data_IF_896250211114
#
_entry.id   IF_896250211114
#
_cell.length_a   1.000
_cell.length_b   1.000
_cell.length_c   1.000
_cell.angle_alpha   90.00
_cell.angle_beta   90.00
_cell.angle_gamma   90.00
#
_symmetry.space_group_name_H-M   'P 1'
#
loop_
_entity.id
_entity.type
_entity.pdbx_description
1 polymer ?
#
# COMPACT_ATOMS: atom_id res chain seq x y z
N UNK A 1 0.47 -5.50 -21.84
CA UNK A 1 -0.78 -6.45 -21.57
C UNK A 1 -0.41 -7.51 -20.43
N UNK A 2 -0.83 -7.43 -18.84
CA UNK A 2 -0.21 -8.64 -18.12
C UNK A 2 -0.87 -9.83 -18.78
N UNK A 3 -0.43 -10.88 -18.97
CA UNK A 3 0.11 -12.08 -19.29
C UNK A 3 -0.70 -12.90 -18.03
N UNK A 4 -1.77 -13.41 -17.46
CA UNK A 4 -2.75 -13.46 -16.48
C UNK A 4 -2.46 -15.32 -17.07
N UNK A 5 -1.07 -15.35 -16.19
CA UNK A 5 -0.42 -16.90 -16.48
C UNK A 5 -1.58 -17.70 -15.83
N UNK A 6 -2.47 -18.13 -16.34
CA UNK A 6 -3.31 -19.33 -15.19
C UNK A 6 -2.76 -20.85 -15.19
N UNK A 7 -2.39 -21.15 -14.21
CA UNK A 7 -1.38 -22.17 -13.74
C UNK A 7 -2.68 -23.13 -13.91
N UNK A 8 -3.28 -24.15 -14.93
CA UNK A 8 -4.22 -24.97 -15.01
C UNK A 8 -4.27 -26.63 -14.00
N UNK A 9 -2.78 -26.60 -13.76
CA UNK A 9 -2.70 -27.69 -13.13
C UNK A 9 -1.33 -28.17 -11.85
N UNK A 10 -1.64 -27.48 -10.70
CA UNK A 10 -0.65 -27.34 -10.23
C UNK A 10 0.16 -28.60 -9.67
N UNK A 11 1.50 -28.65 -9.45
CA UNK A 11 1.94 -29.98 -9.64
C UNK A 11 2.13 -30.21 -8.24
N UNK A 12 1.78 -31.28 -7.91
CA UNK A 12 1.55 -32.66 -6.70
C UNK A 12 2.93 -32.77 -6.41
N UNK A 13 4.06 -33.67 -7.18
CA UNK A 13 4.91 -33.87 -6.68
C UNK A 13 5.73 -32.80 -5.90
N UNK A 14 6.29 -33.57 -4.87
CA UNK A 14 7.33 -33.05 -3.60
C UNK A 14 9.22 -32.30 -4.52
N UNK A 15 8.96 -31.23 -4.00
CA UNK A 15 10.15 -30.66 -4.66
C UNK A 15 11.53 -31.30 -4.01
N UNK A 16 11.64 -31.79 -3.07
CA UNK A 16 12.54 -32.74 -2.56
C UNK A 16 13.08 -33.83 -3.16
N UNK A 17 11.77 -34.64 -3.57
CA UNK A 17 12.18 -35.74 -4.56
C UNK A 17 12.38 -35.55 -5.29
N UNK A 18 12.38 -34.76 -6.68
CA UNK A 18 12.66 -34.63 -7.30
C UNK A 18 14.07 -34.46 -8.17
N UNK A 19 14.49 -35.72 -9.53
CA UNK A 19 15.81 -35.34 -9.47
C UNK A 19 16.66 -34.47 -9.87
N UNK A 20 17.67 -34.06 -9.54
CA UNK A 20 19.11 -33.18 -9.50
C UNK A 20 19.44 -33.41 -11.00
N UNK A 21 19.00 -31.73 -11.70
CA UNK A 21 19.94 -31.92 -13.11
C UNK A 21 20.26 -30.55 -12.90
N UNK A 22 21.31 -29.96 -14.47
CA UNK A 22 22.10 -29.06 -14.01
C UNK A 22 21.19 -28.05 -14.21
N UNK A 23 21.49 -27.22 -13.24
CA UNK A 23 20.74 -25.65 -12.92
C UNK A 23 19.51 -25.99 -12.56
N UNK A 24 18.79 -27.18 -11.83
CA UNK A 24 17.75 -26.94 -11.22
C UNK A 24 17.55 -28.38 -10.68
N UNK A 25 15.84 -29.19 -10.78
CA UNK A 25 15.40 -30.27 -10.93
C UNK A 25 14.82 -30.62 -11.78
N UNK A 26 14.42 -32.11 -12.07
CA UNK A 26 13.55 -32.55 -12.95
C UNK A 26 12.17 -33.50 -12.59
N UNK A 27 11.29 -32.74 -12.61
CA UNK A 27 10.01 -32.99 -12.43
C UNK A 27 9.33 -34.36 -13.48
N UNK A 28 9.11 -35.25 -12.74
CA UNK A 28 8.42 -36.21 -13.60
C UNK A 28 6.97 -36.24 -13.67
N UNK A 29 6.47 -35.56 -13.15
CA UNK A 29 4.65 -35.58 -13.45
C UNK A 29 4.69 -34.63 -14.27
N UNK A 30 5.34 -33.33 -14.68
CA UNK A 30 5.62 -32.69 -15.71
C UNK A 30 6.44 -32.76 -16.89
N UNK A 31 7.17 -33.34 -16.81
CA UNK A 31 8.42 -34.26 -17.54
C UNK A 31 9.21 -32.92 -18.07
N UNK A 32 9.61 -31.95 -17.18
CA UNK A 32 10.30 -30.60 -17.07
C UNK A 32 11.23 -30.23 -16.03
N UNK A 33 12.26 -30.05 -16.81
CA UNK A 33 13.15 -28.96 -15.71
C UNK A 33 12.00 -28.03 -14.95
N UNK A 34 12.12 -27.70 -13.84
CA UNK A 34 12.10 -26.95 -12.72
C UNK A 34 12.81 -25.80 -12.79
N UNK A 35 12.35 -24.78 -12.89
CA UNK A 35 12.93 -23.06 -12.52
C UNK A 35 12.23 -23.04 -11.11
N UNK A 36 13.30 -22.40 -10.60
CA UNK A 36 12.69 -22.02 -8.73
C UNK A 36 13.28 -20.49 -8.99
N UNK A 37 11.70 -20.36 -8.94
CA UNK A 37 11.27 -18.64 -9.21
C UNK A 37 11.70 -18.50 -8.04
N UNK A 38 11.95 -18.51 -6.65
CA UNK A 38 11.81 -18.51 -5.12
C UNK A 38 13.39 -17.72 -5.26
N UNK A 39 14.49 -18.38 -6.22
CA UNK A 39 15.66 -17.51 -6.18
C UNK A 39 15.87 -16.42 -7.63
N UNK A 40 14.93 -16.06 -8.10
CA UNK A 40 15.26 -15.67 -9.74
C UNK A 40 14.58 -14.29 -9.24
N UNK A 41 15.43 -12.82 -10.24
CA UNK A 41 14.67 -11.95 -9.73
C UNK A 41 13.90 -11.58 -10.60
N UNK A 42 12.71 -10.76 -10.75
CA UNK A 42 11.61 -10.47 -11.94
C UNK A 42 11.89 -9.97 -12.99
N UNK A 43 13.12 -9.85 -13.06
CA UNK A 43 13.27 -9.59 -14.46
C UNK A 43 14.39 -10.33 -15.20
N UNK A 44 14.20 -11.38 -15.15
CA UNK A 44 14.89 -13.07 -15.05
C UNK A 44 13.91 -14.28 -15.27
N UNK A 45 13.20 -13.59 -14.44
CA UNK A 45 11.36 -14.15 -14.69
C UNK A 45 11.12 -14.18 -16.33
N UNK A 46 10.98 -13.00 -16.16
CA UNK A 46 10.23 -12.67 -17.34
C UNK A 46 10.80 -13.43 -18.25
N UNK A 47 12.58 -13.33 -18.82
CA UNK A 47 13.10 -13.45 -19.73
C UNK A 47 12.92 -14.97 -19.88
N UNK A 48 12.97 -15.60 -18.71
CA UNK A 48 12.21 -17.29 -18.84
C UNK A 48 10.24 -17.51 -19.21
N UNK A 49 9.97 -16.85 -18.85
CA UNK A 49 8.61 -17.20 -19.51
C UNK A 49 8.84 -16.20 -21.01
N UNK A 50 9.73 -15.60 -21.41
CA UNK A 50 9.07 -14.73 -23.00
C UNK A 50 10.29 -15.75 -23.99
N UNK A 51 11.10 -16.55 -23.25
CA UNK A 51 11.44 -17.39 -23.96
C UNK A 51 11.22 -18.87 -24.14
N UNK A 52 10.00 -19.56 -23.43
CA UNK A 52 9.83 -20.83 -23.02
C UNK A 52 8.53 -20.99 -23.82
N UNK A 53 7.69 -21.73 -24.18
CA UNK A 53 5.89 -21.39 -24.29
C UNK A 53 5.60 -22.47 -23.46
N UNK A 54 6.24 -23.11 -22.31
CA UNK A 54 5.46 -24.11 -21.68
C UNK A 54 6.64 -24.10 -20.68
N UNK A 55 6.44 -24.00 -19.32
CA UNK A 55 7.11 -24.51 -18.20
C UNK A 55 6.77 -25.01 -17.39
N UNK A 56 7.93 -25.50 -16.33
CA UNK A 56 7.58 -26.07 -14.97
C UNK A 56 8.32 -25.07 -14.13
N UNK A 57 7.64 -24.24 -13.14
CA UNK A 57 8.37 -23.77 -12.17
C UNK A 57 7.49 -23.79 -10.40
N UNK A 58 8.69 -24.03 -9.77
CA UNK A 58 8.62 -23.98 -7.87
C UNK A 58 8.74 -22.27 -7.77
N UNK A 59 7.37 -21.91 -7.44
CA UNK A 59 7.09 -20.54 -6.40
C UNK A 59 6.46 -20.82 -5.18
N UNK A 60 6.89 -20.62 -4.58
CA UNK A 60 6.44 -20.76 -2.73
C UNK A 60 5.28 -19.45 -2.79
N UNK A 61 4.75 -19.94 -2.52
CA UNK A 61 2.96 -19.07 -1.94
C UNK A 61 3.98 -18.78 -0.64
N UNK A 62 5.16 -18.13 -0.08
CA UNK A 62 5.09 -17.86 1.28
C UNK A 62 3.97 -16.85 1.31
N UNK A 63 2.69 -17.11 1.90
CA UNK A 63 2.84 -15.89 2.82
C UNK A 63 3.95 -15.51 3.53
N UNK A 64 4.42 -14.60 3.70
CA UNK A 64 6.11 -13.64 4.48
C UNK A 64 5.55 -14.16 5.77
N UNK A 65 6.31 -14.94 6.39
CA UNK A 65 5.85 -15.14 7.88
C UNK A 65 7.75 -14.65 7.76
N UNK A 66 7.16 -13.32 7.33
CA UNK A 66 9.00 -12.35 7.98
C UNK A 66 9.76 -12.80 8.59
N UNK A 67 10.86 -13.91 8.40
CA UNK A 67 12.19 -13.77 9.34
C UNK A 67 12.19 -12.61 10.18
N UNK A 68 12.14 -12.68 11.75
CA UNK A 68 12.12 -11.70 12.30
C UNK A 68 13.82 -11.13 12.60
N UNK A 69 14.32 -10.85 11.80
CA UNK A 69 15.72 -9.52 11.77
C UNK A 69 14.41 -8.58 12.67
N UNK A 70 14.51 -8.05 13.99
CA UNK A 70 14.28 -7.38 14.43
C UNK A 70 15.02 -5.75 13.72
N UNK A 71 14.28 -5.24 12.93
CA UNK A 71 14.78 -3.69 13.01
C UNK A 71 14.19 -3.20 13.95
N UNK A 72 15.76 -2.68 15.29
CA UNK A 72 15.28 -1.88 16.33
C UNK A 72 13.95 -1.27 15.91
N UNK A 73 12.89 -1.56 16.41
CA UNK A 73 12.27 -0.39 17.07
C UNK A 73 12.87 0.18 17.99
N UNK A 74 13.35 1.34 18.07
CA UNK A 74 13.58 2.77 19.50
C UNK A 74 12.60 2.90 20.20
N UNK A 75 11.51 2.15 20.55
CA UNK A 75 10.89 2.64 21.05
C UNK A 75 11.22 3.53 22.94
N UNK A 76 11.42 4.39 22.10
CA UNK A 76 11.85 5.63 23.25
C UNK A 76 10.27 5.83 23.74
N UNK A 77 10.07 5.22 25.14
CA UNK A 77 9.04 5.58 25.88
C UNK A 77 9.54 6.71 26.73
N UNK A 78 9.40 8.05 26.44
CA UNK A 78 9.81 8.69 27.77
C UNK A 78 8.81 8.81 28.66
N UNK A 79 9.53 8.43 29.44
CA UNK A 79 9.11 8.58 30.84
C UNK A 79 9.01 9.83 31.58
N UNK A 80 8.18 10.47 31.57
CA UNK A 80 7.94 12.03 32.69
C UNK A 80 7.13 11.47 33.75
N UNK A 81 8.42 11.14 34.94
CA UNK A 81 7.68 10.67 36.23
C UNK A 81 8.00 12.37 36.50
N UNK A 82 6.03 12.68 36.35
CA UNK A 82 5.74 13.58 37.01
C UNK A 82 5.31 13.28 38.56
N UNK A 83 6.33 13.63 39.58
CA UNK A 83 6.31 13.52 41.15
C UNK A 83 4.38 14.40 41.22
N UNK A 84 4.08 13.81 42.60
CA UNK A 84 2.81 14.40 42.72
C UNK A 84 2.76 15.80 43.11
N UNK A 85 1.59 16.77 42.88
CA UNK A 85 0.83 17.30 43.84
C UNK A 85 -0.31 17.40 43.26
N UNK A 86 -1.64 17.20 44.56
CA UNK A 86 -2.69 17.09 44.13
C UNK A 86 -3.51 18.25 43.57
N UNK A 87 -4.28 17.64 42.66
CA UNK A 87 -6.18 18.64 42.76
C UNK A 87 -6.78 17.85 41.41
N UNK A 88 -7.55 17.22 41.81
CA UNK A 88 -8.66 17.05 40.64
C UNK A 88 -8.68 17.11 39.44
N UNK A 89 -8.59 16.39 38.53
CA UNK A 89 -9.09 16.07 37.49
C UNK A 89 -9.08 14.47 36.63
N UNK A 90 -10.24 13.59 37.00
CA UNK A 90 -9.68 12.43 36.13
C UNK A 90 -10.00 12.31 34.77
N UNK A 91 -8.44 12.89 34.44
CA UNK A 91 -8.14 13.16 33.12
C UNK A 91 -7.48 12.07 32.84
N UNK A 92 -8.12 10.23 32.07
CA UNK A 92 -7.72 8.99 31.96
C UNK A 92 -6.45 9.61 30.92
N UNK A 93 -5.33 9.25 31.74
CA UNK A 93 -4.07 9.56 30.98
C UNK A 93 -4.03 8.05 29.96
N UNK A 94 -4.60 8.63 28.65
CA UNK A 94 -4.84 7.31 27.42
C UNK A 94 -3.57 6.88 27.31
N UNK A 95 -2.13 6.56 27.53
CA UNK A 95 -1.28 5.74 26.83
C UNK A 95 -0.92 5.28 25.85
N UNK A 96 -0.96 6.67 24.86
CA UNK A 96 -1.13 6.80 23.17
C UNK A 96 0.37 6.45 22.72
N UNK A 97 0.59 4.86 22.46
CA UNK A 97 1.70 4.63 21.80
C UNK A 97 1.69 4.87 20.35
N UNK A 98 2.55 5.20 20.36
CA UNK A 98 3.58 5.86 18.81
C UNK A 98 4.01 5.05 18.25
N UNK A 99 3.64 4.46 16.82
CA UNK A 99 4.44 3.99 15.95
C UNK A 99 5.15 4.69 14.71
N UNK A 100 6.19 3.93 14.42
CA UNK A 100 7.15 4.41 13.26
C UNK A 100 7.15 3.80 11.95
N UNK A 101 6.84 4.20 10.60
CA UNK A 101 7.07 3.22 9.84
C UNK A 101 8.77 3.91 9.02
N UNK A 102 9.94 2.97 8.80
CA UNK A 102 10.95 3.91 8.03
C UNK A 102 10.68 2.62 6.65
N UNK A 103 10.55 3.34 5.34
CA UNK A 103 10.55 2.81 4.15
C UNK A 103 11.29 3.31 3.47
N UNK A 104 11.13 2.72 2.12
CA UNK A 104 11.49 3.71 0.55
C UNK A 104 10.58 3.50 -0.27
N UNK A 105 9.97 4.36 -1.13
CA UNK A 105 9.40 4.64 -2.12
C UNK A 105 10.32 4.15 -3.39
N UNK A 106 9.93 3.17 -3.95
CA UNK A 106 10.87 2.48 -5.21
C UNK A 106 9.69 2.71 -6.49
N UNK A 107 10.71 2.65 -7.98
CA UNK A 107 10.47 2.65 -9.10
C UNK A 107 10.49 1.61 -9.51
N UNK A 108 9.54 0.78 -10.38
CA UNK A 108 9.81 -0.11 -11.11
C UNK A 108 10.63 0.53 -12.43
N UNK A 109 10.15 1.41 -13.06
CA UNK A 109 10.57 2.09 -14.09
C UNK A 109 12.00 2.86 -13.96
N UNK A 110 12.85 3.02 -14.89
CA UNK A 110 14.34 3.59 -15.01
C UNK A 110 13.55 5.04 -14.86
N UNK A 111 13.08 5.96 -13.41
CA UNK A 111 13.04 6.88 -13.90
C UNK A 111 13.27 7.35 -12.26
N UNK A 112 13.59 8.94 -12.09
CA UNK A 112 13.61 9.89 -10.90
C UNK A 112 12.82 9.72 -10.27
N UNK A 113 13.11 10.16 -8.50
CA UNK A 113 11.74 10.63 -7.96
C UNK A 113 11.99 11.92 -7.93
N UNK A 114 10.98 13.17 -8.19
CA UNK A 114 11.15 14.17 -8.04
C UNK A 114 10.23 14.34 -6.36
N UNK A 115 9.33 14.17 -6.44
CA UNK A 115 8.73 14.00 -5.05
C UNK A 115 7.83 12.76 -4.64
N UNK A 116 7.91 12.68 -3.22
CA UNK A 116 7.05 11.80 -3.07
C UNK A 116 6.16 11.87 -1.56
N UNK A 117 5.18 11.29 -1.23
CA UNK A 117 4.81 11.71 -0.30
C UNK A 117 3.37 10.08 -0.01
N UNK A 118 3.92 9.67 1.39
CA UNK A 118 3.31 8.50 1.79
C UNK A 118 2.47 8.75 2.83
N UNK A 119 1.39 8.64 2.76
CA UNK A 119 -0.15 8.60 3.71
C UNK A 119 -0.64 7.54 4.17
N UNK A 120 -0.96 7.09 5.61
CA UNK A 120 -1.67 6.51 6.04
C UNK A 120 -3.44 7.40 6.08
N UNK A 121 -4.20 7.11 5.44
CA UNK A 121 -5.03 7.68 5.08
C UNK A 121 -6.55 7.28 6.67
N UNK A 122 -7.07 8.23 7.48
CA UNK A 122 -8.27 7.65 8.17
C UNK A 122 -9.11 8.85 7.74
N UNK A 123 -10.60 8.86 7.97
CA UNK A 123 -11.57 9.88 7.56
C UNK A 123 -11.10 11.36 8.34
N UNK A 124 -10.85 10.93 10.06
CA UNK A 124 -10.65 12.22 10.89
C UNK A 124 -9.42 12.88 10.53
N UNK A 125 -8.21 12.04 10.14
CA UNK A 125 -6.54 12.65 9.83
C UNK A 125 -5.81 11.94 9.15
N UNK A 126 -5.25 12.75 8.45
CA UNK A 126 -4.19 12.51 7.17
C UNK A 126 -2.99 12.24 8.35
N UNK A 127 -2.02 11.26 8.46
CA UNK A 127 -0.53 11.27 8.23
C UNK A 127 -0.28 10.86 7.42
N UNK A 128 1.16 11.95 7.18
CA UNK A 128 1.67 12.01 5.98
C UNK A 128 3.52 11.93 6.70
N UNK A 129 4.53 11.31 5.04
CA UNK A 129 5.71 11.48 5.44
C UNK A 129 6.04 12.08 3.93
N UNK A 130 6.71 12.46 3.97
CA UNK A 130 7.71 13.29 2.44
C UNK A 130 8.78 12.56 2.57
N UNK A 131 8.90 12.01 1.45
CA UNK A 131 10.26 10.85 0.97
C UNK A 131 11.37 11.90 0.90
N UNK A 132 12.59 11.69 1.18
CA UNK A 132 13.54 11.96 0.61
C UNK A 132 14.54 12.02 -0.68
N UNK A 133 15.18 12.29 -1.57
CA UNK A 133 15.95 12.13 -3.17
C UNK A 133 16.00 10.69 -3.16
N UNK A 134 16.16 9.76 -2.53
CA UNK A 134 16.25 8.54 -2.39
C UNK A 134 15.03 7.96 -1.94
N UNK A 135 14.03 8.31 -2.08
CA UNK A 135 12.75 7.89 -1.61
C UNK A 135 12.63 7.16 -0.44
N UNK A 136 13.55 7.80 0.81
CA UNK A 136 13.39 7.19 2.08
C UNK A 136 12.39 8.18 3.04
N UNK A 137 11.56 7.49 3.69
CA UNK A 137 10.26 8.51 4.64
C UNK A 137 10.23 7.52 5.78
N UNK A 138 9.89 9.02 6.94
CA UNK A 138 9.63 8.21 8.02
C UNK A 138 8.38 8.80 8.63
N UNK A 139 7.44 7.88 8.91
CA UNK A 139 6.14 7.86 8.73
C UNK A 139 5.52 7.69 10.65
N UNK A 140 5.08 8.59 10.80
CA UNK A 140 4.53 8.43 12.14
C UNK A 140 2.96 8.70 12.82
N UNK A 141 2.62 8.01 13.69
CA UNK A 141 1.08 8.12 13.86
C UNK A 141 1.23 7.44 15.23
N UNK A 142 -0.21 7.44 16.00
CA UNK A 142 -0.87 6.42 17.20
C UNK A 142 -1.04 5.43 16.71
N UNK A 143 -1.03 4.29 17.73
CA UNK A 143 -0.86 3.43 17.15
C UNK A 143 -2.66 2.42 17.59
N UNK A 144 -3.43 3.67 17.93
CA UNK A 144 -4.99 3.63 18.09
C UNK A 144 -5.42 4.10 16.35
N UNK A 145 -5.16 4.09 15.49
CA UNK A 145 -5.39 4.68 14.22
C UNK A 145 -5.54 3.31 13.18
N UNK A 146 -4.71 2.28 13.75
CA UNK A 146 -4.69 1.10 13.06
C UNK A 146 -6.06 0.44 13.60
N UNK A 147 -6.33 0.05 11.98
CA UNK A 147 -7.64 -1.01 12.30
C UNK A 147 -6.95 -2.57 11.47
N UNK A 148 -7.76 -3.49 11.23
CA UNK A 148 -6.97 -4.48 10.63
C UNK A 148 -6.52 -4.39 9.35
N UNK A 149 -7.35 -3.55 8.61
CA UNK A 149 -6.62 -3.07 6.98
C UNK A 149 -6.74 -1.65 6.79
N UNK A 150 -5.47 -0.88 6.36
CA UNK A 150 -5.20 0.16 6.49
C UNK A 150 -4.85 0.85 5.18
N UNK A 151 -5.32 1.68 4.89
CA UNK A 151 -5.28 2.31 3.32
C UNK A 151 -4.16 3.67 3.26
N UNK A 152 -2.79 3.09 2.55
CA UNK A 152 -1.85 3.68 2.43
C UNK A 152 -2.19 4.42 0.59
N UNK A 153 -1.56 6.20 0.92
CA UNK A 153 -1.53 6.57 -0.34
C UNK A 153 -0.70 7.27 -0.51
N UNK A 154 0.45 6.51 -1.59
CA UNK A 154 1.44 7.65 -2.22
C UNK A 154 1.13 8.17 -3.36
N UNK A 155 1.47 9.67 -3.15
CA UNK A 155 1.05 11.08 -4.04
C UNK A 155 2.77 10.81 -4.49
N UNK A 156 2.83 10.87 -5.86
CA UNK A 156 4.46 11.22 -6.42
C UNK A 156 4.94 11.77 -7.78
N UNK A 157 5.99 12.73 -8.40
CA UNK A 157 6.18 12.89 -8.99
C UNK A 157 7.67 12.47 -9.63
N UNK A 158 7.75 11.86 -10.99
CA UNK A 158 8.89 10.86 -11.58
C UNK A 158 9.08 11.84 -12.58
N UNK A 159 10.63 12.20 -12.67
CA UNK A 159 11.08 12.34 -13.99
C UNK A 159 11.68 11.34 -14.81
N UNK A 160 11.36 11.55 -16.05
CA UNK A 160 11.98 10.09 -16.86
C UNK A 160 13.08 10.72 -17.71
N UNK A 161 13.90 10.53 -18.56
CA UNK A 161 14.99 10.59 -19.34
C UNK A 161 14.80 11.86 -20.30
N UNK A 162 13.52 11.79 -20.36
CA UNK A 162 13.70 13.39 -21.16
C UNK A 162 13.38 14.17 -20.27
N UNK A 163 13.53 14.44 -19.31
CA UNK A 163 13.38 15.46 -18.00
C UNK A 163 11.75 15.90 -18.21
N UNK A 164 10.91 14.88 -18.87
CA UNK A 164 9.26 14.48 -18.32
C UNK A 164 9.07 14.09 -17.31
N UNK A 165 8.41 15.03 -16.04
CA UNK A 165 7.56 15.30 -15.05
C UNK A 165 6.34 14.45 -15.39
N UNK A 166 6.10 13.49 -14.24
CA UNK A 166 5.11 12.66 -14.48
C UNK A 166 4.30 12.53 -12.69
N UNK A 167 3.25 13.52 -12.31
CA UNK A 167 2.77 12.95 -11.41
C UNK A 167 1.55 12.40 -11.45
N UNK A 168 1.32 11.37 -10.31
CA UNK A 168 0.07 10.76 -10.09
C UNK A 168 0.03 9.98 -8.58
N UNK A 169 -1.03 9.28 -8.42
CA UNK A 169 -1.03 8.81 -7.10
C UNK A 169 -1.42 7.09 -6.96
N UNK A 170 -0.98 6.02 -5.90
CA UNK A 170 -0.91 4.76 -5.96
C UNK A 170 -2.04 4.60 -4.41
N UNK A 171 -2.97 3.53 -4.41
CA UNK A 171 -3.31 3.46 -2.85
C UNK A 171 -3.57 2.14 -3.17
N UNK A 172 -3.58 2.03 -1.78
CA UNK A 172 -3.31 0.45 -1.49
C UNK A 172 -4.16 0.17 0.21
N UNK A 173 -4.22 -1.50 0.05
CA UNK A 173 -5.01 -1.82 1.14
C UNK A 173 -4.42 -2.68 1.68
N UNK A 174 -3.37 -2.24 2.80
CA UNK A 174 -2.47 -3.35 3.45
C UNK A 174 -3.16 -4.15 4.80
N UNK A 175 -2.55 -4.81 5.33
CA UNK A 175 -3.14 -5.24 7.00
C UNK A 175 -2.28 -5.11 7.61
N UNK A 176 -2.83 -4.90 9.14
CA UNK A 176 -1.62 -4.01 9.76
C UNK A 176 -0.32 -4.88 9.79
N UNK A 177 -0.15 -5.82 9.77
CA UNK A 177 1.22 -6.94 9.50
C UNK A 177 1.74 -6.43 8.69
N UNK A 178 1.15 -6.58 7.53
CA UNK A 178 2.00 -5.90 6.21
C UNK A 178 2.46 -4.82 5.83
N UNK A 179 1.51 -3.76 6.39
CA UNK A 179 1.86 -2.53 6.66
C UNK A 179 3.11 -2.25 7.75
N UNK A 180 3.21 -2.29 8.49
CA UNK A 180 4.65 -2.70 10.14
C UNK A 180 5.36 -3.40 9.45
N UNK A 181 5.34 -4.15 8.61
CA UNK A 181 6.32 -5.13 7.93
C UNK A 181 7.23 -4.50 6.84
N UNK A 182 6.73 -3.86 6.21
CA UNK A 182 6.93 -3.47 4.40
C UNK A 182 7.95 -2.30 4.78
N UNK A 183 8.88 -2.59 4.09
CA UNK A 183 9.89 -1.54 3.64
C UNK A 183 10.29 -1.02 2.30
N UNK A 184 9.56 -1.70 1.88
CA UNK A 184 9.91 -0.94 0.04
C UNK A 184 8.07 -0.49 -0.35
N UNK A 185 7.77 0.08 -0.87
CA UNK A 185 6.74 0.49 -1.27
C UNK A 185 6.60 1.03 -2.98
N UNK A 186 5.78 0.68 -3.66
CA UNK A 186 6.42 0.61 -4.94
C UNK A 186 5.16 1.74 -5.86
N UNK A 187 5.52 2.74 -6.14
CA UNK A 187 5.15 4.11 -6.24
C UNK A 187 4.02 3.69 -8.30
N UNK A 188 4.48 2.63 -8.87
CA UNK A 188 3.30 2.49 -10.23
C UNK A 188 2.45 1.89 -9.88
N UNK A 189 1.29 2.17 -10.86
CA UNK A 189 0.01 1.84 -10.94
C UNK A 189 -0.01 1.08 -11.77
N UNK A 190 -0.29 -0.71 -11.61
CA UNK A 190 0.39 -1.97 -12.83
C UNK A 190 -0.69 -1.72 -13.66
N UNK A 191 -2.12 -1.11 -14.25
CA UNK A 191 -2.99 -0.94 -15.03
C UNK A 191 -3.81 -0.46 -14.65
N UNK A 192 -4.49 0.48 -15.54
CA UNK A 192 -5.81 1.35 -15.44
C UNK A 192 -6.81 0.26 -16.99
N UNK A 193 -8.27 -0.11 -15.88
CA UNK A 193 -9.04 -0.62 -17.00
C UNK A 193 -9.62 0.44 -17.82
N UNK A 194 -9.75 0.60 -18.99
CA UNK A 194 -10.32 0.96 -19.56
C UNK A 194 -11.95 0.48 -20.50
N UNK A 195 -12.92 0.50 -19.85
CA UNK A 195 -13.74 -0.67 -20.67
C UNK A 195 -15.01 -0.59 -19.50
N UNK A 196 -15.81 0.05 -19.83
CA UNK A 196 -17.50 -0.53 -19.01
C UNK A 196 -18.54 0.49 -18.84
N UNK A 197 -19.68 0.19 -19.64
CA UNK A 197 -20.63 1.27 -19.62
C UNK A 197 -21.76 0.31 -18.64
N UNK A 198 -21.94 0.88 -17.63
CA UNK A 198 -22.64 0.17 -16.32
C UNK A 198 -23.94 1.67 -16.42
N UNK A 199 -24.75 1.04 -17.17
CA UNK A 199 -26.38 1.85 -16.76
C UNK A 199 -26.88 0.85 -15.63
N UNK A 200 -27.15 1.99 -14.25
CA UNK A 200 -28.08 1.86 -13.35
C UNK A 200 -28.85 2.89 -13.25
N UNK A 201 -30.08 2.57 -12.84
CA UNK A 201 -31.56 3.57 -11.95
C UNK A 201 -31.14 3.97 -10.95
N UNK A 202 -29.94 3.67 -10.46
CA UNK A 202 -29.45 3.80 -8.64
C UNK A 202 -27.96 4.53 -8.62
N UNK A 203 -28.02 5.57 -8.48
CA UNK A 203 -26.91 6.07 -8.20
C UNK A 203 -26.59 6.23 -6.89
N UNK A 204 -25.23 5.46 -6.06
CA UNK A 204 -25.29 5.70 -4.78
C UNK A 204 -24.98 7.08 -4.07
N UNK A 205 -25.33 7.68 -3.30
CA UNK A 205 -24.89 9.14 -3.21
C UNK A 205 -23.00 9.23 -2.56
N UNK A 206 -22.58 10.53 -3.03
CA UNK A 206 -21.27 10.78 -2.68
C UNK A 206 -20.95 11.55 -1.01
N UNK A 207 -20.02 10.95 -0.88
CA UNK A 207 -20.02 11.29 0.36
C UNK A 207 -18.89 12.96 0.44
N UNK A 208 -18.66 13.45 1.38
CA UNK A 208 -17.80 14.59 2.00
C UNK A 208 -17.71 14.79 3.06
N UNK A 209 -16.57 14.98 3.44
CA UNK A 209 -15.86 15.15 4.69
C UNK A 209 -14.98 16.13 4.83
N UNK A 210 -14.95 16.88 6.12
CA UNK A 210 -13.63 17.94 6.47
C UNK A 210 -13.64 17.26 7.70
N UNK A 211 -12.05 16.58 7.87
CA UNK A 211 -11.43 16.00 9.56
C UNK A 211 -12.56 14.73 9.80
N UNK A 212 -13.10 14.46 9.77
CA UNK A 212 -13.95 13.23 9.52
C UNK A 212 -15.56 13.20 10.16
N UNK A 213 -15.46 14.62 10.16
CA UNK A 213 -17.14 15.41 9.64
C UNK A 213 -17.71 15.07 8.68
N UNK A 214 -19.05 14.80 8.10
CA UNK A 214 -19.85 14.55 6.97
C UNK A 214 -20.27 16.18 7.07
N UNK A 215 -19.89 16.18 5.71
CA UNK A 215 -20.66 18.12 5.43
C UNK A 215 -21.18 17.47 3.92
N UNK A 216 -22.05 18.56 3.64
CA UNK A 216 -23.19 18.97 2.09
C UNK A 216 -21.96 19.21 1.45
N UNK A 217 -22.07 18.62 -0.30
CA UNK A 217 -21.02 19.31 -1.12
C UNK A 217 -20.82 20.56 -1.46
N UNK A 218 -21.54 21.43 -1.96
CA UNK A 218 -21.80 22.49 -1.38
C UNK A 218 -20.77 23.63 -0.51
N UNK A 219 -20.89 22.80 0.60
CA UNK A 219 -20.36 23.14 1.55
C UNK A 219 -18.54 23.06 1.75
N UNK A 220 -18.27 21.89 1.39
CA UNK A 220 -17.16 20.96 0.76
C UNK A 220 -15.88 21.85 -0.48
N UNK A 221 -17.37 22.07 -1.48
CA UNK A 221 -16.62 22.80 -2.20
C UNK A 221 -16.10 24.32 -1.67
N UNK A 222 -16.70 24.77 -1.45
CA UNK A 222 -17.07 26.40 -0.82
C UNK A 222 -15.33 26.45 0.13
N UNK A 223 -15.36 25.29 1.03
CA UNK A 223 -13.96 25.18 1.76
C UNK A 223 -12.99 25.25 0.94
N UNK A 224 -12.76 23.48 0.26
CA UNK A 224 -12.13 23.36 -0.49
C UNK A 224 -11.52 24.92 -1.88
N UNK A 225 -12.25 25.44 -2.00
CA UNK A 225 -12.03 26.91 -3.04
C UNK A 225 -11.04 27.82 -2.04
N UNK A 226 -11.80 28.35 -0.57
CA UNK A 226 -10.98 28.87 0.22
C UNK A 226 -9.95 28.79 0.67
N UNK A 227 -9.79 27.25 0.84
CA UNK A 227 -8.38 26.91 1.59
C UNK A 227 -7.49 25.66 0.35
N UNK A 228 -6.93 26.84 -0.34
CA UNK A 228 -6.10 25.64 -1.04
C UNK A 228 -5.04 24.88 -0.60
N UNK A 229 -4.76 25.02 0.51
CA UNK A 229 -3.65 24.26 1.62
C UNK A 229 -4.04 22.92 2.08
N UNK A 230 -5.66 23.31 2.20
CA UNK A 230 -6.08 21.63 2.89
C UNK A 230 -5.38 20.64 1.70
N UNK A 231 -5.43 19.43 2.67
CA UNK A 231 -5.08 18.33 1.68
C UNK A 231 -6.34 17.30 1.25
N UNK A 232 -6.40 17.43 0.04
CA UNK A 232 -7.57 16.74 -0.81
C UNK A 232 -7.90 15.29 -1.22
N UNK A 233 -8.21 14.62 -0.58
CA UNK A 233 -8.19 13.20 -1.44
C UNK A 233 -9.46 13.04 -2.04
N UNK A 234 -9.57 11.96 -3.05
CA UNK A 234 -10.86 11.36 -3.61
C UNK A 234 -10.43 10.00 -4.20
N UNK A 235 -11.48 9.24 -3.47
CA UNK A 235 -11.79 7.77 -3.73
C UNK A 235 -12.97 7.02 -4.58
N UNK A 236 -12.88 6.74 -5.97
CA UNK A 236 -13.62 6.32 -6.52
C UNK A 236 -13.91 4.52 -6.43
N UNK A 237 -13.03 3.69 -5.71
CA UNK A 237 -12.97 2.47 -5.79
C UNK A 237 -14.12 2.06 -4.94
N UNK A 238 -15.26 1.15 -4.47
CA UNK A 238 -15.92 0.93 -3.75
C UNK A 238 -15.33 0.35 -2.46
N UNK A 239 -14.04 -0.77 -2.90
CA UNK A 239 -13.88 -1.47 -1.54
C UNK A 239 -13.04 -0.27 -0.48
N UNK A 240 -12.08 0.52 -1.07
CA UNK A 240 -11.58 1.95 0.18
C UNK A 240 -12.50 2.61 0.39
N UNK A 241 -13.44 3.00 -0.33
CA UNK A 241 -14.59 3.64 0.22
C UNK A 241 -15.70 2.86 1.28
N UNK A 242 -15.69 1.71 1.18
CA UNK A 242 -16.51 0.88 2.12
C UNK A 242 -15.44 0.87 3.17
N UNK A 243 -14.59 1.02 3.00
CA UNK A 243 -13.35 0.46 4.94
C UNK A 243 -12.95 1.96 5.28
N UNK A 244 -13.33 2.35 4.39
CA UNK A 244 -13.10 4.29 5.34
C UNK A 244 -14.72 4.61 6.05
N UNK A 245 -15.73 4.48 5.22
CA UNK A 245 -16.99 5.00 5.57
C UNK A 245 -17.48 4.04 6.56
N UNK A 246 -17.41 2.79 6.51
CA UNK A 246 -17.49 1.85 6.92
C UNK A 246 -19.64 1.71 6.75
N UNK A 247 -19.16 2.01 5.42
CA UNK A 247 -20.76 1.91 4.98
C UNK A 247 -20.77 1.29 3.58
N UNK A 248 -21.98 0.40 3.02
CA UNK A 248 -21.99 -0.38 2.26
C UNK A 248 -22.85 0.60 0.71
N UNK A 249 -23.05 1.17 0.73
CA UNK A 249 -23.50 2.52 -0.65
C UNK A 249 -23.20 3.41 -0.68
N UNK A 250 -21.82 4.27 -0.76
CA UNK A 250 -21.19 4.64 -1.49
C UNK A 250 -20.81 4.78 -3.05
N UNK A 251 -21.05 6.44 -3.89
CA UNK A 251 -20.23 5.80 -5.16
C UNK A 251 -19.00 6.36 -5.08
N UNK A 252 -18.88 7.83 -4.81
CA UNK A 252 -17.76 8.23 -4.33
C UNK A 252 -17.25 9.53 -3.06
N UNK A 253 -15.83 9.11 -2.15
CA UNK A 253 -15.45 9.77 -1.41
C UNK A 253 -15.00 10.45 -1.80
N UNK A 254 -14.81 11.46 -0.79
CA UNK A 254 -13.97 13.41 -0.91
C UNK A 254 -14.06 13.41 0.42
N UNK A 255 -12.44 13.98 1.02
CA UNK A 255 -11.94 14.34 2.17
C UNK A 255 -11.29 15.02 1.61
N UNK A 256 -11.21 16.35 2.64
CA UNK A 256 -10.66 17.18 2.85
C UNK A 256 -9.98 17.22 4.53
N UNK A 257 -8.86 17.63 4.53
CA UNK A 257 -8.15 17.34 5.54
C UNK A 257 -7.67 19.18 6.09
N UNK A 258 -7.84 20.00 6.99
CA UNK A 258 -7.22 20.88 7.59
C UNK A 258 -5.95 20.64 8.04
N UNK A 259 -5.12 21.50 7.80
CA UNK A 259 -3.77 21.99 9.02
C UNK A 259 -3.87 21.21 10.23
#
# INVERSE_FOLDING_TARGET
MKEKFQISSPCSQDWESMEQVSEGRFCEECKKKVWDFDHLPETEIDKVLESNTSICAKKTYLKPTFSSVFLALTLTSSMYVNAQTENKSTTENVYQKEITIKGKLVSSRDVKLASGEISLVTLEKLYYAKADENGNFTLSFPEKVLTEHNIVRIDYTTIDSNNKEFTDYKSSILKTTELLGKQSFGIEREYITIGGVYKSNYQPPDYYFLDGKKIGKRKFEKIKAEYPEYKYLAFYDEVTVKKLSKKSFIDNLYLLYSK
#
